data_IF_790690373140
#
_entry.id   IF_790690373140
#
_cell.length_a   1.000
_cell.length_b   1.000
_cell.length_c   1.000
_cell.angle_alpha   90.00
_cell.angle_beta   90.00
_cell.angle_gamma   90.00
#
_symmetry.space_group_name_H-M   'P 1'
#
loop_
_entity.id
_entity.type
_entity.pdbx_description
1 polymer ?
#
# COMPACT_ATOMS: atom_id res chain seq x y z
N UNK A 1 15.56 -4.39 1.09
CA UNK A 1 14.56 -5.45 2.26
C UNK A 1 13.26 -6.24 1.80
N UNK A 2 13.46 -7.38 2.30
CA UNK A 2 12.50 -8.10 1.82
C UNK A 2 10.95 -7.88 2.06
N UNK A 3 10.28 -7.66 1.47
CA UNK A 3 8.64 -7.25 1.82
C UNK A 3 8.16 -8.28 1.75
N UNK A 4 8.42 -9.20 3.42
CA UNK A 4 7.94 -10.54 3.43
C UNK A 4 6.33 -9.81 3.96
N UNK A 5 5.22 -11.13 3.62
CA UNK A 5 4.04 -10.75 4.27
C UNK A 5 4.25 -11.28 5.75
N UNK A 6 3.12 -10.85 6.67
CA UNK A 6 3.41 -12.01 8.04
C UNK A 6 3.24 -13.62 8.08
N UNK A 7 2.92 -14.26 7.18
CA UNK A 7 3.18 -15.42 7.00
C UNK A 7 4.55 -16.06 6.65
N UNK A 8 4.84 -15.71 5.54
CA UNK A 8 6.77 -15.68 5.49
C UNK A 8 7.44 -14.95 6.28
N UNK A 9 7.69 -13.74 7.32
CA UNK A 9 7.95 -13.61 8.44
C UNK A 9 8.03 -14.59 9.83
N UNK A 10 6.87 -15.05 9.32
CA UNK A 10 6.62 -16.22 10.93
C UNK A 10 7.60 -17.13 10.60
N UNK A 11 7.29 -17.97 8.99
CA UNK A 11 8.44 -18.90 8.38
C UNK A 11 9.87 -18.86 8.55
N UNK A 12 10.42 -17.67 8.40
CA UNK A 12 11.87 -16.86 8.26
C UNK A 12 12.32 -16.81 10.01
N UNK A 13 11.09 -16.77 10.88
CA UNK A 13 11.90 -16.31 12.43
C UNK A 13 11.82 -18.26 12.90
N UNK A 14 11.26 -18.69 12.63
CA UNK A 14 11.26 -20.30 12.80
C UNK A 14 11.70 -21.12 12.29
N UNK A 15 12.18 -20.59 10.97
CA UNK A 15 12.99 -21.62 9.40
C UNK A 15 14.86 -21.01 10.15
N UNK A 16 15.09 -19.79 9.77
CA UNK A 16 16.15 -19.31 10.15
C UNK A 16 16.96 -18.27 11.19
N UNK A 17 15.67 -18.26 12.10
CA UNK A 17 16.72 -17.84 13.54
C UNK A 17 15.55 -18.81 14.39
N UNK A 18 15.55 -19.93 14.67
CA UNK A 18 15.23 -21.21 15.51
C UNK A 18 13.76 -20.51 16.33
N UNK A 19 13.08 -19.01 16.15
CA UNK A 19 12.46 -19.19 17.02
C UNK A 19 11.07 -19.94 17.34
N UNK A 20 10.97 -21.17 17.85
CA UNK A 20 10.32 -22.05 18.05
C UNK A 20 8.90 -21.42 18.61
N UNK A 21 8.04 -20.48 18.56
CA UNK A 21 6.95 -19.66 18.73
C UNK A 21 5.59 -20.06 17.64
N UNK A 22 4.40 -20.61 18.22
CA UNK A 22 3.01 -20.10 17.43
C UNK A 22 3.02 -19.17 16.40
N UNK A 23 3.13 -19.40 15.50
CA UNK A 23 3.33 -18.23 14.32
C UNK A 23 1.84 -17.68 13.74
N UNK A 24 0.89 -18.33 14.86
CA UNK A 24 -0.44 -17.40 14.50
C UNK A 24 -0.23 -16.43 15.85
N UNK A 25 0.03 -17.06 17.19
CA UNK A 25 0.67 -15.79 17.89
C UNK A 25 1.49 -14.82 17.61
N UNK A 26 2.45 -15.28 17.03
CA UNK A 26 3.66 -14.23 16.46
C UNK A 26 2.88 -12.99 15.65
N UNK A 27 1.87 -13.68 14.32
CA UNK A 27 0.97 -12.68 13.78
C UNK A 27 0.26 -12.14 14.45
N UNK A 28 -0.46 -12.39 15.33
CA UNK A 28 -1.64 -11.76 16.31
C UNK A 28 -1.01 -10.25 16.85
N UNK A 29 0.66 -10.58 17.86
CA UNK A 29 1.65 -9.81 18.43
C UNK A 29 2.02 -9.02 17.34
N UNK A 30 2.23 -9.02 16.02
CA UNK A 30 3.02 -8.29 15.22
C UNK A 30 1.84 -7.15 14.79
N UNK A 31 0.41 -7.45 14.58
CA UNK A 31 -0.53 -6.92 14.34
C UNK A 31 -0.99 -5.67 15.36
N UNK A 32 -1.26 -6.26 16.63
CA UNK A 32 -1.60 -5.66 17.79
C UNK A 32 -0.38 -4.43 17.69
N UNK A 33 0.77 -4.44 17.75
CA UNK A 33 2.05 -3.23 17.42
C UNK A 33 1.57 -2.40 16.66
N UNK A 34 1.63 -3.02 15.05
CA UNK A 34 1.18 -2.11 14.49
C UNK A 34 0.10 -1.72 14.00
N UNK A 35 -0.83 -1.83 14.73
CA UNK A 35 -2.07 -1.16 14.96
C UNK A 35 -2.19 -0.14 16.10
N UNK A 36 -1.55 -0.60 17.03
CA UNK A 36 -1.11 0.37 18.12
C UNK A 36 0.06 1.48 17.20
N UNK A 37 0.48 1.67 16.91
CA UNK A 37 1.40 2.20 16.09
C UNK A 37 0.27 3.44 15.18
N UNK A 38 0.25 2.77 14.36
CA UNK A 38 -1.02 3.23 13.29
C UNK A 38 -2.27 4.12 14.00
N UNK A 39 -2.62 3.27 15.45
CA UNK A 39 -3.73 4.43 15.69
C UNK A 39 -2.68 5.38 16.88
N UNK A 40 -1.69 6.11 16.63
CA UNK A 40 -1.14 6.68 17.43
C UNK A 40 -0.21 7.51 16.84
N UNK A 41 1.32 7.56 15.99
CA UNK A 41 2.25 7.90 16.14
C UNK A 41 3.03 7.93 14.79
N UNK A 42 2.66 7.04 13.75
CA UNK A 42 3.07 6.60 12.31
C UNK A 42 2.42 7.55 11.82
N UNK A 43 2.70 8.97 11.05
CA UNK A 43 3.25 9.87 9.75
C UNK A 43 2.08 9.40 8.80
N UNK A 44 1.15 10.37 8.36
CA UNK A 44 1.31 10.43 6.79
C UNK A 44 2.38 10.63 5.96
N UNK A 45 3.02 10.45 4.45
CA UNK A 45 3.67 10.84 3.79
C UNK A 45 3.91 12.70 3.47
N UNK A 46 4.22 13.05 3.84
CA UNK A 46 4.52 14.27 3.39
C UNK A 46 3.39 14.61 1.94
N UNK A 47 2.66 15.65 2.13
CA UNK A 47 1.85 16.17 0.72
C UNK A 47 0.76 15.10 1.17
N UNK A 48 1.13 14.50 0.90
CA UNK A 48 -0.12 12.85 1.09
C UNK A 48 -1.88 13.51 1.64
N UNK A 49 -1.65 13.69 2.38
CA UNK A 49 -3.21 14.25 3.60
C UNK A 49 -3.43 15.60 2.61
N UNK A 50 -3.00 16.76 1.81
CA UNK A 50 -3.17 17.84 1.61
C UNK A 50 -3.51 16.81 0.27
N UNK A 51 -3.21 16.05 -0.63
CA UNK A 51 -3.77 15.56 -1.81
C UNK A 51 -4.87 14.30 -1.73
N UNK A 52 -4.94 13.94 -0.67
CA UNK A 52 -6.10 13.05 -0.74
C UNK A 52 -7.30 14.31 0.08
N UNK A 53 -7.40 14.77 0.40
CA UNK A 53 -8.62 15.90 0.54
C UNK A 53 -8.96 17.00 -0.49
N UNK A 54 -7.76 17.24 -1.44
CA UNK A 54 -7.97 17.31 -2.54
C UNK A 54 -8.46 16.91 -3.87
N UNK A 55 -8.04 15.64 -3.55
CA UNK A 55 -8.76 15.26 -4.44
C UNK A 55 -10.57 14.33 -4.43
N UNK A 56 -10.34 14.19 -3.08
CA UNK A 56 -12.00 13.84 -2.18
C UNK A 56 -12.89 14.99 -2.33
N UNK A 57 -12.53 16.42 -1.83
CA UNK A 57 -13.31 17.72 -2.68
C UNK A 57 -13.55 17.85 -4.52
N UNK A 58 -12.58 17.45 -5.09
CA UNK A 58 -12.97 17.42 -6.34
C UNK A 58 -13.97 16.32 -6.93
N UNK A 59 -14.07 15.48 -6.20
CA UNK A 59 -15.09 14.92 -6.63
C UNK A 59 -14.35 13.24 -7.20
N UNK A 60 -13.23 12.80 -6.43
CA UNK A 60 -12.15 11.89 -7.26
C UNK A 60 -12.92 10.51 -6.51
N UNK A 61 -13.54 9.78 -6.89
CA UNK A 61 -13.21 7.81 -6.80
C UNK A 61 -12.29 7.62 -6.31
N UNK A 62 -12.10 7.48 -5.01
CA UNK A 62 -10.88 6.45 -4.48
C UNK A 62 -10.91 5.28 -3.49
N UNK A 63 -9.63 4.36 -4.18
CA UNK A 63 -9.54 3.27 -2.95
C UNK A 63 -8.63 2.68 -2.83
N UNK A 64 -8.28 2.32 -1.65
CA UNK A 64 -6.94 1.83 -1.22
C UNK A 64 -6.73 0.28 -1.44
N UNK A 65 -5.56 -0.14 -1.64
CA UNK A 65 -5.32 -1.41 -2.24
C UNK A 65 -3.93 -1.79 -1.20
N UNK A 66 -3.90 -2.50 -0.23
CA UNK A 66 -2.72 -2.48 0.55
C UNK A 66 -2.12 -4.49 1.18
N UNK A 67 -0.73 -4.25 1.28
CA UNK A 67 -0.66 -5.51 2.48
C UNK A 67 -0.94 -5.86 3.64
N UNK A 68 -1.11 -4.27 4.04
CA UNK A 68 -1.61 -4.15 5.98
C UNK A 68 -2.86 -5.06 6.00
N UNK A 69 -2.95 -5.49 7.47
CA UNK A 69 -4.21 -5.76 7.90
C UNK A 69 -4.63 -4.98 7.93
N UNK A 70 -6.19 -5.14 7.44
CA UNK A 70 -7.15 -4.02 7.35
C UNK A 70 -7.45 -3.09 8.51
N UNK A 71 -7.34 -3.72 10.08
CA UNK A 71 -7.44 -3.30 11.61
C UNK A 71 -6.36 -2.01 11.44
N UNK A 72 -5.53 -2.20 11.03
CA UNK A 72 -4.01 -0.95 11.06
C UNK A 72 -4.03 0.12 10.05
N UNK A 73 -5.35 -0.09 9.13
CA UNK A 73 -5.45 0.59 7.81
C UNK A 73 -6.91 1.55 8.34
N UNK A 74 -7.86 1.09 8.78
CA UNK A 74 -8.67 1.84 9.70
C UNK A 74 -8.51 2.47 10.62
N UNK A 75 -7.33 2.04 11.72
CA UNK A 75 -6.66 2.76 12.88
C UNK A 75 -6.02 4.04 12.38
N UNK A 76 -5.46 4.22 11.30
CA UNK A 76 -4.50 5.46 10.75
C UNK A 76 -5.15 6.32 9.89
N UNK A 77 -6.33 5.47 9.26
CA UNK A 77 -7.39 6.42 8.48
C UNK A 77 -8.34 7.01 9.31
N UNK A 78 -8.75 6.84 10.23
CA UNK A 78 -9.61 7.11 11.67
C UNK A 78 -8.90 8.07 12.23
N UNK A 79 -7.58 8.40 12.90
CA UNK A 79 -6.59 9.04 13.36
C UNK A 79 -6.23 9.82 12.49
N UNK A 80 -6.43 9.80 11.06
CA UNK A 80 -5.79 10.96 10.46
C UNK A 80 -7.28 11.83 10.07
N UNK A 81 -8.16 11.19 10.11
CA UNK A 81 -9.55 12.11 9.95
C UNK A 81 -9.84 11.84 7.81
N UNK A 82 -9.63 10.92 7.91
CA UNK A 82 -9.25 10.69 5.95
C UNK A 82 -10.37 9.71 5.62
N UNK A 83 -11.05 8.34 6.46
CA UNK A 83 -11.56 7.16 6.23
C UNK A 83 -12.90 7.57 5.45
N UNK A 84 -13.83 8.55 5.06
CA UNK A 84 -14.35 9.19 4.32
C UNK A 84 -14.13 9.50 2.86
N UNK A 85 -13.02 10.04 2.25
CA UNK A 85 -11.98 10.26 1.47
C UNK A 85 -12.19 8.67 0.37
N UNK A 86 -11.94 7.74 1.33
CA UNK A 86 -12.30 6.53 0.24
C UNK A 86 -13.68 5.81 -0.14
N UNK A 87 -13.57 5.59 -1.25
CA UNK A 87 -15.21 4.44 -1.16
C UNK A 87 -15.16 3.39 -0.86
N UNK A 88 -13.45 2.29 -1.12
CA UNK A 88 -13.49 1.51 -0.94
C UNK A 88 -11.88 1.15 -0.23
N UNK A 89 -11.89 -0.52 0.51
CA UNK A 89 -10.28 -0.18 1.31
C UNK A 89 -10.28 -1.97 0.98
N UNK A 90 -9.62 -2.80 0.21
CA UNK A 90 -9.26 -3.32 -0.43
C UNK A 90 -7.61 -3.90 0.07
N UNK A 91 -7.99 -5.32 1.05
CA UNK A 91 -6.45 -5.74 1.41
C UNK A 91 -5.86 -7.09 0.18
N UNK A 92 -4.86 -7.33 0.23
CA UNK A 92 -4.49 -8.44 -0.02
C UNK A 92 -5.57 -9.77 0.46
N UNK A 93 -5.81 -9.58 1.29
CA UNK A 93 -6.95 -10.73 1.86
C UNK A 93 -8.68 -10.64 0.86
N UNK A 94 -8.78 -9.69 0.33
CA UNK A 94 -9.54 -9.28 -0.14
C UNK A 94 -9.93 -9.92 -1.52
N UNK A 95 -8.37 -9.98 -2.20
CA UNK A 95 -8.39 -10.60 -3.79
C UNK A 95 -7.72 -11.80 -3.35
N UNK A 96 -7.88 -12.70 -4.68
CA UNK A 96 -6.91 -13.67 -4.99
C UNK A 96 -6.08 -13.62 -5.37
N UNK A 97 -5.33 -12.50 -5.39
CA UNK A 97 -3.89 -12.04 -6.46
C UNK A 97 -3.00 -11.23 -4.96
N UNK A 98 -1.88 -11.62 -4.72
CA UNK A 98 -0.96 -10.35 -4.49
C UNK A 98 -0.69 -9.19 -5.13
N UNK A 99 -0.02 -8.12 -4.52
CA UNK A 99 0.41 -6.54 -5.59
C UNK A 99 1.51 -6.94 -6.37
N UNK A 100 2.13 -8.06 -6.60
CA UNK A 100 3.03 -8.55 -7.68
C UNK A 100 2.27 -9.06 -9.34
N UNK A 101 0.85 -9.54 -9.05
CA UNK A 101 0.19 -9.79 -9.68
C UNK A 101 -0.73 -8.54 -10.71
N UNK A 102 -0.53 -8.33 -11.89
CA UNK A 102 -1.30 -7.24 -12.73
C UNK A 102 -2.83 -7.45 -12.00
N UNK A 103 -3.34 -9.12 -12.38
CA UNK A 103 -4.96 -9.15 -12.24
C UNK A 103 -5.59 -8.49 -10.56
N UNK A 104 -4.46 -8.28 -9.93
CA UNK A 104 -4.82 -7.54 -8.72
C UNK A 104 -5.45 -6.33 -8.87
N UNK A 105 -4.79 -5.64 -9.50
CA UNK A 105 -5.14 -4.21 -9.61
C UNK A 105 -6.13 -3.83 -10.70
N UNK A 106 -6.73 -4.81 -11.73
CA UNK A 106 -7.46 -5.07 -12.50
C UNK A 106 -8.86 -5.34 -12.11
N UNK A 107 -8.89 -6.43 -11.30
CA UNK A 107 -9.87 -6.98 -10.58
C UNK A 107 -10.65 -5.51 -9.39
N UNK A 108 -9.57 -4.55 -8.52
CA UNK A 108 -10.03 -3.74 -7.95
C UNK A 108 -10.51 -2.87 -8.76
N UNK A 109 -10.27 -2.68 -9.88
CA UNK A 109 -10.63 -1.45 -11.09
C UNK A 109 -12.36 -2.21 -11.39
N UNK A 110 -12.09 -3.16 -12.06
CA UNK A 110 -13.33 -3.88 -12.22
C UNK A 110 -14.98 -3.63 -11.44
N UNK A 111 -14.09 -4.16 -9.52
CA UNK A 111 -14.97 -4.02 -8.62
C UNK A 111 -15.49 -2.26 -8.61
N UNK A 112 -14.35 -1.46 -8.77
CA UNK A 112 -14.93 -0.04 -8.06
C UNK A 112 -15.06 1.37 -9.52
N UNK A 113 -15.72 -0.18 -11.39
CA UNK A 113 -15.82 0.53 -12.15
C UNK A 113 -15.17 1.31 -12.97
N UNK A 114 -13.94 1.52 -12.83
CA UNK A 114 -12.48 2.20 -13.15
C UNK A 114 -12.20 1.73 -14.30
N UNK A 115 -11.72 2.24 -15.67
CA UNK A 115 -10.98 1.76 -16.84
C UNK A 115 -9.57 2.18 -15.98
N UNK A 116 -8.62 1.30 -17.08
CA UNK A 116 -7.08 1.43 -15.88
C UNK A 116 -6.30 2.40 -16.47
N UNK A 117 -6.77 2.80 -18.09
CA UNK A 117 -6.26 3.84 -18.79
C UNK A 117 -6.65 5.24 -18.29
N UNK A 118 -7.42 5.64 -17.38
CA UNK A 118 -7.62 6.80 -16.64
C UNK A 118 -7.57 6.68 -15.10
N UNK A 119 -7.16 5.66 -14.94
CA UNK A 119 -6.92 5.40 -13.13
C UNK A 119 -5.44 5.32 -12.55
N UNK A 120 -5.02 6.58 -11.77
CA UNK A 120 -3.62 6.51 -11.01
C UNK A 120 -3.92 5.97 -9.75
N UNK A 121 -2.85 5.00 -10.09
CA UNK A 121 -2.14 3.96 -9.11
C UNK A 121 -0.86 5.22 -8.26
N UNK A 122 -1.08 5.52 -7.01
CA UNK A 122 -0.34 6.04 -5.97
C UNK A 122 0.53 4.87 -5.26
N UNK A 123 2.00 4.63 -5.67
CA UNK A 123 3.06 4.00 -5.48
C UNK A 123 4.76 3.87 -5.14
N UNK A 124 4.79 3.22 -4.06
CA UNK A 124 6.28 3.44 -3.65
C UNK A 124 7.15 2.23 -3.43
N UNK A 125 6.69 1.22 -4.13
CA UNK A 125 7.43 -0.28 -4.39
C UNK A 125 6.92 -0.61 -5.56
N UNK A 126 8.30 -1.02 -6.20
CA UNK A 126 9.10 -1.15 -7.55
C UNK A 126 7.89 -2.10 -7.92
N UNK A 127 7.47 -4.06 -7.36
CA UNK A 127 6.88 -4.61 -7.75
C UNK A 127 5.43 -4.48 -7.98
N UNK A 128 4.94 -3.32 -7.41
CA UNK A 128 3.23 -2.71 -7.53
C UNK A 128 3.58 -1.42 -8.74
N UNK A 129 4.54 -1.11 -8.63
CA UNK A 129 4.46 -0.04 -9.99
C UNK A 129 4.53 -1.06 -11.48
N UNK A 130 5.32 -2.37 -11.19
CA UNK A 130 5.65 -2.51 -12.47
C UNK A 130 4.27 -3.31 -12.88
N UNK A 131 3.30 -3.81 -11.47
CA UNK A 131 1.82 -4.37 -12.01
C UNK A 131 0.91 -3.59 -12.18
N UNK A 132 1.57 -2.64 -11.34
CA UNK A 132 -0.17 -1.56 -12.04
C UNK A 132 0.13 -0.92 -13.68
N UNK A 133 1.61 -0.95 -14.19
CA UNK A 133 2.25 -0.53 -15.24
C UNK A 133 1.78 -1.78 -16.43
N UNK A 134 1.60 -2.76 -15.95
CA UNK A 134 1.68 -4.03 -16.69
C UNK A 134 -0.28 -3.94 -16.75
N UNK A 135 -0.79 -3.81 -15.89
CA UNK A 135 -2.33 -3.81 -15.61
C UNK A 135 -3.13 -2.17 -16.84
N UNK A 136 -2.13 -1.70 -17.34
CA UNK A 136 -2.24 0.13 -17.77
C UNK A 136 -2.82 0.76 -17.07
N UNK A 137 -2.29 0.72 -16.14
CA UNK A 137 -2.68 1.89 -15.06
C UNK A 137 -1.95 3.12 -15.45
N UNK A 138 -2.14 4.79 -15.15
CA UNK A 138 -0.92 5.49 -14.72
C UNK A 138 -0.55 5.46 -13.89
N UNK A 139 0.71 5.62 -13.29
CA UNK A 139 1.16 5.25 -12.30
C UNK A 139 1.96 7.11 -11.45
N UNK A 140 1.80 7.30 -10.55
CA UNK A 140 2.87 8.23 -9.85
C UNK A 140 3.52 7.89 -8.39
N UNK A 141 4.76 7.92 -8.86
CA UNK A 141 6.08 7.55 -8.12
C UNK A 141 6.07 8.33 -6.68
N UNK A 142 5.47 7.39 -5.65
CA UNK A 142 5.65 7.82 -4.30
C UNK A 142 7.46 7.75 -3.85
N UNK A 143 7.88 8.99 -3.33
CA UNK A 143 8.80 8.22 -2.41
C UNK A 143 8.80 7.94 -1.56
N UNK A 144 9.35 7.02 -1.04
CA UNK A 144 9.72 6.14 0.28
C UNK A 144 11.69 5.88 0.70
N UNK A 145 12.04 6.02 1.78
CA UNK A 145 13.48 6.00 1.41
C UNK A 145 13.84 4.33 1.42
N UNK A 146 12.58 3.78 1.67
CA UNK A 146 13.09 1.82 1.71
C UNK A 146 12.94 1.36 0.24
N UNK A 147 12.60 2.47 -0.36
CA UNK A 147 12.81 1.71 -2.02
C UNK A 147 13.75 2.68 -2.69
N UNK A 148 14.55 3.40 -1.76
CA UNK A 148 15.70 4.06 -2.53
C UNK A 148 16.62 3.58 -3.13
N UNK A 149 16.83 2.38 -3.40
CA UNK A 149 17.88 1.07 -3.98
C UNK A 149 17.23 1.17 -5.55
N UNK A 150 16.01 1.23 -5.61
CA UNK A 150 15.42 0.78 -6.86
C UNK A 150 14.73 2.24 -7.50
N UNK A 151 15.22 3.41 -7.00
CA UNK A 151 14.25 4.77 -6.90
C UNK A 151 14.44 5.02 -8.58
N UNK A 152 15.48 4.84 -8.89
CA UNK A 152 15.78 5.15 -10.73
C UNK A 152 14.62 4.12 -11.55
N UNK A 153 14.73 2.89 -11.02
CA UNK A 153 13.78 2.36 -11.58
C UNK A 153 12.83 2.52 -11.51
N UNK A 154 12.19 2.80 -10.90
CA UNK A 154 10.70 3.63 -10.47
C UNK A 154 10.54 4.52 -10.88
N UNK A 155 11.15 5.73 -10.98
CA UNK A 155 11.07 7.30 -12.21
C UNK A 155 10.97 6.69 -13.06
N UNK A 156 11.92 5.50 -14.00
CA UNK A 156 11.67 4.91 -15.30
C UNK A 156 9.96 4.78 -15.83
N UNK A 157 9.42 3.78 -14.82
CA UNK A 157 8.13 3.57 -15.36
C UNK A 157 6.75 4.50 -14.83
N UNK A 158 6.87 5.51 -13.76
CA UNK A 158 6.15 6.55 -13.61
C UNK A 158 5.90 7.33 -14.91
N UNK A 159 4.68 7.71 -14.62
CA UNK A 159 4.23 9.12 -15.45
C UNK A 159 4.13 10.40 -14.97
N UNK A 160 4.00 9.82 -13.47
CA UNK A 160 4.38 11.18 -12.02
C UNK A 160 5.33 10.58 -11.37
N UNK A 161 6.14 11.60 -10.75
CA UNK A 161 6.62 11.94 -9.70
C UNK A 161 6.53 12.77 -8.15
N UNK A 162 6.63 12.09 -6.93
CA UNK A 162 6.34 13.02 -5.97
C UNK A 162 7.56 12.42 -4.88
N UNK A 163 8.44 13.40 -4.74
CA UNK A 163 9.62 13.00 -4.12
C UNK A 163 9.67 14.41 -3.20
N UNK A 164 9.90 14.51 -2.10
CA UNK A 164 9.34 15.68 -1.30
C UNK A 164 10.77 16.02 -0.90
N UNK A 165 11.75 15.31 -1.15
CA UNK A 165 12.94 16.00 -1.07
C UNK A 165 13.88 16.58 -2.10
N UNK A 166 12.79 17.30 -3.21
CA UNK A 166 13.52 18.09 -4.20
C UNK A 166 12.10 19.25 -3.75
N UNK A 167 10.95 19.38 -3.12
CA UNK A 167 10.27 20.51 -2.84
C UNK A 167 11.15 21.00 -1.63
#
# INVERSE_FOLDING_TARGET
TYVMDLDECSAYFRDELGINTDASAMRQTAVDIMTRHYSTDIPAKDGMLELIRREHEAGSCMCIFTSSDRGCVDAALNRLGITDCFNNIFTVYDIPYNKKNPESYKLIAEKMHFKPEDTWVYEDVLHGIESARQGGFKICAVYDEDSKKHWNEICALADEIRDIRND
#
